data_IF_011015017395
#
_entry.id   IF_011015017395
#
_cell.length_a   1.000
_cell.length_b   1.000
_cell.length_c   1.000
_cell.angle_alpha   90.00
_cell.angle_beta   90.00
_cell.angle_gamma   90.00
#
_symmetry.space_group_name_H-M   'P 1'
#
loop_
_entity.id
_entity.type
_entity.pdbx_description
1 polymer ?
#
# COMPACT_ATOMS: atom_id res chain seq x y z
N UNK A 1 2.95 29.84 1.52
CA UNK A 1 3.91 29.20 1.73
C UNK A 1 3.53 27.43 1.64
N UNK A 2 4.06 26.58 0.48
CA UNK A 2 3.81 25.36 0.56
C UNK A 2 4.44 24.58 1.68
N UNK A 3 3.64 23.30 1.63
CA UNK A 3 4.46 21.90 2.64
C UNK A 3 5.71 21.79 1.73
N UNK A 4 6.86 21.31 2.03
CA UNK A 4 8.00 21.04 1.73
C UNK A 4 7.94 19.49 1.32
N UNK A 5 7.77 18.83 0.55
CA UNK A 5 7.20 17.15 0.30
C UNK A 5 8.95 16.65 0.69
N UNK A 6 8.68 15.68 1.98
CA UNK A 6 10.21 14.69 2.39
C UNK A 6 9.99 13.32 2.04
N UNK A 7 8.82 12.79 1.59
CA UNK A 7 8.38 11.20 1.10
C UNK A 7 7.05 10.69 1.10
N UNK A 8 6.70 9.56 0.60
CA UNK A 8 5.88 9.25 0.18
C UNK A 8 4.87 8.16 1.02
N UNK A 9 3.44 7.63 1.37
CA UNK A 9 3.45 6.62 2.12
C UNK A 9 2.33 6.28 1.25
N UNK A 10 2.04 4.98 0.68
CA UNK A 10 1.09 4.89 -0.55
C UNK A 10 0.53 3.30 -0.31
N UNK A 11 -0.59 3.28 -1.07
CA UNK A 11 -1.51 1.79 -1.59
C UNK A 11 -0.34 0.87 -2.46
N UNK A 12 0.41 1.55 -3.29
CA UNK A 12 1.16 1.18 -4.24
C UNK A 12 0.57 1.05 -5.57
N UNK A 13 -0.85 2.15 -6.10
CA UNK A 13 -1.49 1.63 -6.77
C UNK A 13 -0.57 2.97 -8.34
N UNK A 14 -0.23 1.72 -9.10
CA UNK A 14 0.58 2.57 -10.73
C UNK A 14 0.53 3.65 -10.77
N UNK A 15 -0.41 4.47 -10.75
CA UNK A 15 -0.70 5.90 -11.27
C UNK A 15 -0.11 6.46 -9.74
N UNK A 16 -0.12 6.02 -8.94
CA UNK A 16 0.06 7.15 -7.69
C UNK A 16 2.19 6.83 -8.08
N UNK A 17 2.55 5.93 -8.28
CA UNK A 17 4.17 5.42 -8.33
C UNK A 17 4.54 6.06 -9.47
N UNK A 18 3.74 6.31 -10.86
CA UNK A 18 4.48 7.08 -11.94
C UNK A 18 3.98 8.55 -11.21
N UNK A 19 2.89 8.96 -10.63
CA UNK A 19 2.61 10.34 -10.53
C UNK A 19 4.20 10.76 -9.32
N UNK A 20 4.70 9.48 -8.02
CA UNK A 20 5.88 9.84 -7.22
C UNK A 20 7.48 10.12 -8.01
N UNK A 21 7.31 9.33 -8.87
CA UNK A 21 8.45 9.20 -9.94
C UNK A 21 8.46 10.65 -10.62
N UNK A 22 7.62 10.50 -11.45
CA UNK A 22 7.40 11.78 -11.98
C UNK A 22 7.79 13.00 -11.28
N UNK A 23 7.57 13.30 -10.12
CA UNK A 23 7.31 14.41 -8.98
C UNK A 23 9.16 14.28 -8.65
N UNK A 24 9.64 13.66 -8.35
CA UNK A 24 10.78 13.07 -8.03
C UNK A 24 11.83 13.35 -8.87
N UNK A 25 11.76 12.97 -10.07
CA UNK A 25 12.76 13.37 -11.16
C UNK A 25 12.45 15.03 -11.06
N UNK A 26 11.15 15.92 -11.34
CA UNK A 26 11.00 17.36 -11.66
C UNK A 26 11.47 18.06 -10.68
N UNK A 27 11.48 17.70 -9.31
CA UNK A 27 11.49 19.05 -8.40
C UNK A 27 12.67 18.58 -7.26
N UNK A 28 12.99 16.92 -7.63
CA UNK A 28 14.58 16.73 -6.49
C UNK A 28 15.75 16.21 -7.37
N UNK A 29 16.55 16.67 -6.50
CA UNK A 29 17.82 16.60 -7.09
C UNK A 29 18.87 14.72 -6.71
N UNK A 30 17.27 14.14 -5.85
CA UNK A 30 18.05 13.08 -6.03
C UNK A 30 16.51 12.12 -5.30
N UNK A 31 16.64 11.16 -4.86
CA UNK A 31 15.46 10.07 -5.32
C UNK A 31 14.48 10.55 -4.04
N UNK A 32 13.09 10.66 -3.77
CA UNK A 32 11.94 11.16 -3.24
C UNK A 32 11.54 9.30 -2.30
N UNK A 33 11.77 9.22 -1.25
CA UNK A 33 11.28 8.36 -0.40
C UNK A 33 9.98 7.69 -0.49
N UNK A 34 10.00 6.84 -0.75
CA UNK A 34 8.57 6.12 -1.30
C UNK A 34 8.03 4.66 -0.81
N UNK A 35 7.72 5.15 0.70
CA UNK A 35 7.24 3.42 1.46
C UNK A 35 5.63 3.11 0.43
N UNK A 36 5.83 1.65 0.35
CA UNK A 36 4.40 0.80 0.37
C UNK A 36 3.98 0.43 1.44
N UNK A 37 2.76 0.58 2.18
CA UNK A 37 2.05 0.62 2.98
C UNK A 37 2.12 -1.09 3.26
N UNK A 38 2.50 -1.57 4.47
CA UNK A 38 3.05 -2.98 4.64
C UNK A 38 1.68 -3.68 4.81
N UNK A 39 0.36 -2.96 5.55
CA UNK A 39 -0.93 -3.39 5.45
C UNK A 39 -1.56 -3.25 4.56
N UNK A 40 -1.70 -2.59 3.05
CA UNK A 40 -2.40 -3.07 2.29
C UNK A 40 -1.48 -3.75 1.55
N UNK A 41 -0.01 -4.04 1.72
CA UNK A 41 0.52 -5.31 1.10
C UNK A 41 -0.06 -6.33 1.81
N UNK A 42 0.02 -6.79 2.77
CA UNK A 42 -0.31 -7.81 3.28
C UNK A 42 -1.85 -8.20 2.78
N UNK A 43 -2.63 -7.24 3.03
CA UNK A 43 -3.90 -8.03 2.92
C UNK A 43 -3.97 -8.09 1.46
N UNK A 44 -3.45 -7.39 0.57
CA UNK A 44 -3.41 -7.61 -1.30
C UNK A 44 -2.63 -9.24 -1.24
N UNK A 45 -1.58 -9.75 -0.34
CA UNK A 45 -1.02 -10.92 -0.74
C UNK A 45 -2.34 -12.02 0.05
N UNK A 46 -2.98 -11.46 0.99
CA UNK A 46 -4.24 -12.11 1.52
C UNK A 46 -5.10 -12.86 0.71
N UNK A 47 -5.27 -11.94 -0.27
CA UNK A 47 -6.96 -12.04 -1.02
C UNK A 47 -6.54 -13.40 -2.39
N UNK A 48 -4.86 -13.33 -2.62
CA UNK A 48 -4.15 -14.39 -3.27
C UNK A 48 -3.86 -15.67 -2.67
N UNK A 49 -3.30 -15.71 -1.41
CA UNK A 49 -3.46 -17.21 -0.62
C UNK A 49 -4.32 -17.74 0.30
N UNK A 50 -5.55 -16.59 0.36
CA UNK A 50 -6.61 -17.28 1.44
C UNK A 50 -5.60 -17.08 2.36
N UNK A 51 -6.37 -16.87 3.81
CA UNK A 51 -6.28 -16.99 4.69
C UNK A 51 -5.58 -18.26 5.58
N UNK A 52 -6.22 -19.26 4.88
CA UNK A 52 -5.62 -20.79 5.69
C UNK A 52 -5.31 -21.54 4.08
N UNK A 53 -3.80 -21.45 3.64
CA UNK A 53 -3.53 -22.39 2.46
C UNK A 53 -3.19 -23.67 2.72
N UNK A 54 -3.64 -24.59 2.01
CA UNK A 54 -3.64 -25.50 2.36
C UNK A 54 -1.65 -26.40 1.85
N UNK A 55 -1.57 -25.68 0.74
CA UNK A 55 -0.18 -25.95 0.35
C UNK A 55 0.68 -25.33 1.47
N UNK A 56 2.34 -26.63 1.25
CA UNK A 56 3.30 -25.81 2.56
C UNK A 56 3.89 -24.76 1.55
N UNK A 57 3.84 -24.27 0.16
CA UNK A 57 4.68 -23.07 -0.22
C UNK A 57 3.63 -22.05 0.39
N UNK A 58 2.07 -22.29 0.19
CA UNK A 58 0.95 -21.20 0.57
C UNK A 58 1.74 -21.08 1.66
N UNK A 59 1.46 -21.97 2.77
CA UNK A 59 1.57 -21.48 4.17
C UNK A 59 3.04 -20.68 4.75
N UNK A 60 3.98 -21.26 3.77
CA UNK A 60 5.23 -20.47 3.84
C UNK A 60 5.47 -19.06 3.67
N UNK A 61 4.78 -18.98 2.82
CA UNK A 61 4.74 -17.93 2.29
C UNK A 61 3.98 -16.61 2.84
N UNK A 62 2.73 -17.22 3.24
CA UNK A 62 1.34 -16.28 4.20
C UNK A 62 2.04 -16.15 5.45
N UNK A 63 3.33 -17.01 6.49
CA UNK A 63 3.96 -16.59 7.09
C UNK A 63 5.01 -15.44 6.87
N UNK A 64 5.80 -15.67 5.88
CA UNK A 64 6.72 -14.11 5.41
C UNK A 64 5.90 -13.20 4.88
N UNK A 65 4.91 -12.87 4.81
CA UNK A 65 3.37 -11.91 4.82
C UNK A 65 3.10 -11.37 5.84
N UNK A 66 2.89 -12.13 6.96
CA UNK A 66 2.52 -11.56 8.48
C UNK A 66 4.30 -11.26 8.94
N UNK A 67 4.66 -11.61 8.98
CA UNK A 67 6.65 -11.18 9.28
C UNK A 67 6.65 -9.40 8.96
N UNK A 68 5.98 -9.23 7.35
CA UNK A 68 6.48 -8.09 7.03
C UNK A 68 5.92 -6.79 8.40
N UNK A 69 5.00 -7.00 8.95
CA UNK A 69 4.23 -5.74 9.95
C UNK A 69 5.35 -6.04 11.20
N UNK A 70 5.83 -7.06 11.47
CA UNK A 70 6.86 -7.45 12.69
C UNK A 70 7.79 -6.82 12.35
N UNK A 71 8.44 -6.25 11.61
CA UNK A 71 9.78 -5.81 11.21
C UNK A 71 10.10 -4.33 11.91
N UNK A 72 11.27 -4.32 12.82
CA UNK A 72 11.44 -3.29 13.75
C UNK A 72 12.82 -2.45 13.60
N UNK A 73 13.37 -3.00 12.53
CA UNK A 73 15.00 -2.79 12.56
C UNK A 73 15.29 -3.28 11.00
N UNK A 74 16.62 -2.81 11.03
CA UNK A 74 17.47 -3.26 9.55
C UNK A 74 17.67 -4.65 9.75
N UNK A 75 18.21 -5.37 11.21
CA UNK A 75 18.32 -6.82 11.39
C UNK A 75 17.14 -7.44 10.88
N UNK A 76 16.47 -7.07 11.26
CA UNK A 76 14.89 -7.68 11.31
C UNK A 76 14.53 -7.75 9.75
N UNK A 77 14.51 -7.02 8.86
CA UNK A 77 14.58 -6.76 7.39
C UNK A 77 15.34 -7.80 6.80
N UNK A 78 16.53 -8.02 7.40
CA UNK A 78 17.75 -8.96 6.98
C UNK A 78 17.39 -10.21 7.13
N UNK A 79 17.04 -10.39 7.95
CA UNK A 79 16.39 -11.67 8.07
C UNK A 79 15.38 -12.30 7.50
N UNK A 80 14.24 -10.96 7.51
CA UNK A 80 13.26 -11.90 6.74
C UNK A 80 13.35 -11.59 4.98
N UNK A 81 14.30 -11.10 4.70
CA UNK A 81 14.91 -11.06 3.01
C UNK A 81 15.67 -12.74 3.21
N UNK A 82 16.46 -13.14 4.19
CA UNK A 82 16.92 -14.19 3.97
C UNK A 82 16.10 -15.64 4.31
N UNK A 83 14.97 -15.56 4.71
CA UNK A 83 13.48 -16.39 4.56
C UNK A 83 13.38 -16.22 3.58
N UNK A 84 12.80 -15.02 2.55
CA UNK A 84 12.38 -15.63 1.63
C UNK A 84 13.34 -15.50 0.09
N UNK A 85 14.50 -15.31 0.77
CA UNK A 85 15.64 -16.31 -0.50
C UNK A 85 15.41 -17.49 -0.12
N UNK A 86 15.47 -18.05 1.15
CA UNK A 86 15.24 -19.52 0.88
C UNK A 86 14.11 -20.22 0.38
N UNK A 87 12.68 -19.05 0.71
CA UNK A 87 11.59 -19.84 -0.14
C UNK A 87 11.30 -19.79 -1.04
N UNK A 88 12.54 -18.90 -1.68
CA UNK A 88 12.25 -19.01 -3.27
C UNK A 88 12.96 -20.55 -3.62
N UNK A 89 14.24 -20.91 -3.05
CA UNK A 89 15.27 -21.39 -3.76
C UNK A 89 14.32 -23.06 -3.51
N UNK A 90 13.72 -22.61 -2.16
CA UNK A 90 12.94 -24.40 -2.22
C UNK A 90 11.85 -24.30 -2.75
N UNK A 91 10.99 -23.30 -3.48
CA UNK A 91 9.82 -23.72 -4.60
C UNK A 91 9.72 -22.90 -5.45
N UNK A 92 10.61 -22.68 -6.01
CA UNK A 92 11.31 -22.09 -7.41
C UNK A 92 10.54 -22.84 -8.75
N UNK A 93 10.27 -24.26 -7.75
CA UNK A 93 9.81 -25.29 -9.73
C UNK A 93 8.40 -25.23 -9.30
N UNK A 94 8.02 -25.30 -7.94
CA UNK A 94 6.45 -24.68 -7.74
C UNK A 94 6.10 -23.37 -8.39
N UNK A 95 6.52 -22.50 -8.06
CA UNK A 95 6.63 -21.05 -8.88
C UNK A 95 6.18 -21.16 -10.16
N UNK A 96 7.39 -21.80 -10.55
CA UNK A 96 7.71 -21.37 -12.12
C UNK A 96 6.50 -22.40 -12.81
N UNK A 97 5.71 -23.71 -12.10
CA UNK A 97 4.80 -24.81 -12.51
C UNK A 97 4.09 -24.10 -13.51
N UNK A 98 3.87 -24.87 -14.90
CA UNK A 98 2.64 -24.93 -16.16
C UNK A 98 1.88 -25.51 -16.22
N UNK A 99 0.87 -25.41 -16.22
CA UNK A 99 -0.33 -25.68 -16.95
C UNK A 99 -0.26 -25.73 -18.42
N UNK A 100 -0.97 -26.38 -18.80
CA UNK A 100 -0.86 -26.54 -20.49
C UNK A 100 -2.90 -27.07 -20.65
N UNK A 101 -3.56 -25.84 -21.79
CA UNK A 101 -4.19 -26.00 -22.85
C UNK A 101 -4.60 -27.59 -22.76
N UNK A 102 -5.33 -28.59 -23.20
CA UNK A 102 -5.32 -29.84 -24.23
C UNK A 102 -4.70 -29.79 -25.01
N UNK A 103 -4.97 -28.64 -26.07
CA UNK A 103 -5.02 -28.94 -27.23
C UNK A 103 -2.76 -28.01 -27.30
N UNK A 104 -2.40 -28.36 -26.26
CA UNK A 104 -1.09 -27.55 -25.69
C UNK A 104 -0.95 -26.30 -26.42
N UNK A 105 -1.71 -25.51 -27.24
CA UNK A 105 -1.39 -24.20 -27.78
C UNK A 105 -1.29 -23.14 -26.37
N UNK A 106 -1.74 -23.46 -25.76
CA UNK A 106 -1.79 -22.15 -24.49
C UNK A 106 -0.77 -22.81 -23.05
N UNK A 107 -0.60 -21.68 -22.25
CA UNK A 107 -0.24 -22.57 -21.04
C UNK A 107 -0.55 -21.54 -19.88
N UNK A 108 -1.02 -21.54 -18.60
CA UNK A 108 -0.88 -20.75 -17.34
C UNK A 108 0.12 -21.25 -16.74
N UNK A 109 0.47 -20.25 -15.46
CA UNK A 109 1.48 -20.99 -14.54
C UNK A 109 0.65 -21.93 -13.25
N UNK A 110 0.45 -22.81 -12.90
CA UNK A 110 -0.58 -23.56 -12.14
C UNK A 110 -0.81 -23.03 -10.55
N UNK A 111 0.05 -22.45 -10.14
CA UNK A 111 0.32 -21.68 -9.18
C UNK A 111 -0.16 -19.75 -9.18
N UNK A 112 -0.80 -19.12 -9.99
CA UNK A 112 -0.56 -17.98 -10.16
C UNK A 112 -0.93 -17.35 -8.99
N UNK A 113 -1.77 -17.77 -8.07
CA UNK A 113 -1.61 -16.96 -7.01
C UNK A 113 -0.55 -16.85 -5.60
N UNK A 114 0.39 -17.99 -5.83
CA UNK A 114 1.17 -18.29 -4.99
C UNK A 114 2.61 -17.33 -5.30
N UNK A 115 2.65 -17.47 -7.00
CA UNK A 115 3.55 -16.79 -7.76
C UNK A 115 3.13 -15.27 -7.52
N UNK A 116 2.18 -14.62 -8.04
CA UNK A 116 2.13 -13.56 -7.61
C UNK A 116 2.18 -12.98 -6.41
N UNK A 117 1.96 -13.62 -5.18
CA UNK A 117 2.28 -13.11 -3.94
C UNK A 117 3.68 -12.73 -3.89
N UNK A 118 4.77 -13.94 -4.21
CA UNK A 118 6.11 -13.99 -4.49
C UNK A 118 6.65 -12.76 -5.03
N UNK A 119 6.10 -12.11 -5.97
CA UNK A 119 6.47 -11.32 -6.93
C UNK A 119 6.20 -10.34 -6.04
N UNK A 120 4.94 -10.11 -5.21
CA UNK A 120 4.88 -8.90 -4.96
C UNK A 120 5.88 -8.48 -3.18
N UNK A 121 6.23 -9.31 -3.14
CA UNK A 121 7.05 -9.40 -2.15
C UNK A 121 8.48 -9.06 -2.49
N UNK A 122 9.09 -10.00 -3.48
CA UNK A 122 10.32 -9.76 -4.29
C UNK A 122 10.43 -8.47 -5.79
N UNK A 123 9.52 -8.33 -6.12
CA UNK A 123 9.47 -6.65 -6.87
C UNK A 123 9.70 -5.51 -6.31
N UNK A 124 8.92 -5.35 -4.57
CA UNK A 124 8.45 -4.20 -4.03
C UNK A 124 9.19 -4.28 -2.75
N UNK A 125 10.29 -5.06 -2.89
CA UNK A 125 11.08 -5.17 -0.99
C UNK A 125 12.28 -3.80 -1.10
N UNK A 126 12.54 -3.05 -1.83
CA UNK A 126 13.02 -1.67 -1.81
C UNK A 126 12.33 -0.72 -1.17
N UNK A 127 11.27 -1.31 -1.05
CA UNK A 127 9.80 -0.13 -0.98
C UNK A 127 9.39 -0.36 0.20
N UNK A 128 9.42 -1.92 0.41
CA UNK A 128 8.88 -2.48 1.99
C UNK A 128 9.01 -1.58 3.36
N UNK A 129 10.43 -0.57 3.44
CA UNK A 129 11.02 -1.19 4.46
C UNK A 129 11.94 0.50 4.49
N UNK A 130 11.14 1.35 3.97
CA UNK A 130 12.16 2.70 3.19
C UNK A 130 12.20 3.23 4.88
N UNK A 131 10.85 3.73 5.48
CA UNK A 131 10.51 3.71 6.93
C UNK A 131 11.93 3.61 8.13
N UNK A 132 12.68 2.40 7.57
CA UNK A 132 13.63 2.14 8.66
C UNK A 132 15.12 3.04 8.36
N UNK A 133 15.05 3.54 6.93
CA UNK A 133 16.17 4.31 6.49
C UNK A 133 15.73 6.23 7.00
N UNK A 134 14.53 6.43 6.71
CA UNK A 134 13.57 7.51 6.92
C UNK A 134 12.55 7.41 8.13
N UNK A 135 12.91 7.97 9.25
CA UNK A 135 11.92 7.68 10.44
C UNK A 135 10.80 8.59 10.59
N UNK A 136 11.14 9.63 9.59
CA UNK A 136 9.94 10.42 9.79
C UNK A 136 8.54 9.95 8.48
N UNK A 137 9.08 8.99 7.60
CA UNK A 137 8.09 8.35 7.14
C UNK A 137 7.50 6.71 8.49
N UNK A 138 6.56 6.84 8.13
CA UNK A 138 5.26 5.70 9.09
C UNK A 138 5.39 4.28 8.15
N UNK A 139 5.07 2.88 8.07
CA UNK A 139 4.98 1.89 7.69
C UNK A 139 3.94 1.43 6.86
N UNK A 140 2.69 2.22 7.48
CA UNK A 140 1.29 1.72 7.15
C UNK A 140 0.55 3.34 6.97
N UNK A 141 -0.42 3.04 6.17
CA UNK A 141 -1.31 4.33 6.15
C UNK A 141 -2.62 4.38 6.78
N UNK A 142 -2.58 2.94 7.91
CA UNK A 142 -3.91 2.92 8.73
C UNK A 142 -4.13 4.06 9.72
N UNK A 143 -3.53 4.98 10.07
CA UNK A 143 -3.85 6.04 10.69
C UNK A 143 -4.85 7.11 9.88
N UNK A 144 -4.61 7.07 8.57
CA UNK A 144 -6.00 7.60 7.19
C UNK A 144 -6.66 6.92 7.04
N UNK A 145 -6.82 5.69 7.22
CA UNK A 145 -8.09 4.71 6.81
C UNK A 145 -9.43 5.23 7.49
N UNK A 146 -9.10 5.13 8.92
CA UNK A 146 -10.13 5.66 9.69
C UNK A 146 -10.70 7.32 9.44
N UNK A 147 -9.98 7.88 8.81
CA UNK A 147 -10.48 9.49 8.29
C UNK A 147 -11.11 9.03 6.94
N UNK A 148 -10.47 8.32 6.23
CA UNK A 148 -11.18 8.10 5.10
C UNK A 148 -12.42 7.31 4.80
N UNK A 149 -12.52 6.45 6.09
CA UNK A 149 -13.99 5.32 6.18
C UNK A 149 -14.83 6.91 6.90
N UNK A 150 -14.36 7.52 7.96
CA UNK A 150 -15.49 8.58 8.56
C UNK A 150 -16.17 9.16 7.28
N UNK A 151 -15.04 9.76 6.05
CA UNK A 151 -15.63 10.47 5.10
C UNK A 151 -16.51 9.86 3.74
N UNK A 152 -15.80 8.62 4.01
CA UNK A 152 -17.04 8.21 2.81
C UNK A 152 -18.43 7.50 3.58
N UNK A 153 -18.29 6.86 4.65
CA UNK A 153 -19.33 6.98 5.17
C UNK A 153 -20.89 8.22 5.21
N UNK A 154 -19.85 9.43 5.32
CA UNK A 154 -20.55 10.40 5.77
C UNK A 154 -21.11 10.71 3.90
N UNK A 155 -20.25 11.27 2.71
CA UNK A 155 -20.51 11.03 1.65
C UNK A 155 -21.40 9.93 1.31
N UNK A 156 -21.86 9.00 1.63
CA UNK A 156 -22.29 7.39 1.26
C UNK A 156 -24.31 7.91 1.98
N UNK A 157 -23.91 8.55 3.12
CA UNK A 157 -25.31 9.36 3.08
C UNK A 157 -25.54 10.49 2.56
N UNK A 158 -25.14 11.28 1.77
CA UNK A 158 -25.19 12.42 1.02
C UNK A 158 -25.16 12.07 -0.84
N UNK A 159 -25.64 11.00 -1.30
CA UNK A 159 -25.20 10.71 -2.97
C UNK A 159 -25.24 11.65 -3.61
N UNK A 160 -26.65 12.34 -3.23
CA UNK A 160 -26.82 13.21 -4.05
C UNK A 160 -26.68 14.24 -4.47
N UNK A 161 -25.31 14.53 -3.79
CA UNK A 161 -24.95 15.56 -3.94
C UNK A 161 -24.19 15.93 -5.37
N UNK A 162 -24.70 17.15 -5.92
CA UNK A 162 -23.90 17.81 -7.55
C UNK A 162 -22.19 17.75 -6.84
N UNK A 163 -21.28 17.35 -7.89
CA UNK A 163 -19.94 17.88 -7.96
C UNK A 163 -19.25 18.47 -7.02
N UNK A 164 -20.03 19.98 -7.10
CA UNK A 164 -19.85 21.73 -6.70
C UNK A 164 -19.79 21.02 -5.16
N UNK A 165 -21.42 20.41 -4.61
CA UNK A 165 -21.66 20.46 -3.17
C UNK A 165 -20.59 19.29 -2.56
N UNK A 166 -20.11 18.60 -3.22
CA UNK A 166 -19.00 17.82 -3.13
C UNK A 166 -17.81 18.06 -2.55
N UNK A 167 -17.49 19.00 -3.82
CA UNK A 167 -16.09 19.54 -3.41
C UNK A 167 -16.40 20.41 -2.17
N UNK A 168 -17.60 20.94 -1.65
CA UNK A 168 -17.51 21.92 -0.72
C UNK A 168 -17.54 21.32 0.56
N UNK A 169 -18.17 19.81 0.29
CA UNK A 169 -18.51 18.98 1.72
C UNK A 169 -16.69 18.88 1.94
N UNK A 170 -16.05 18.00 0.99
CA UNK A 170 -14.43 17.45 1.37
C UNK A 170 -14.22 18.73 2.00
N UNK A 171 -14.46 19.89 1.30
CA UNK A 171 -13.58 21.19 2.08
C UNK A 171 -13.35 21.26 3.63
N UNK A 172 -14.99 21.93 3.52
CA UNK A 172 -15.56 21.63 5.01
C UNK A 172 -15.11 20.90 5.98
N UNK A 173 -15.29 19.84 5.94
CA UNK A 173 -14.76 18.18 6.45
C UNK A 173 -13.32 17.89 6.65
N UNK A 174 -12.30 18.57 6.22
CA UNK A 174 -11.24 18.87 6.32
C UNK A 174 -10.76 19.54 7.17
N UNK A 175 -11.66 21.06 6.68
CA UNK A 175 -11.54 22.50 7.55
C UNK A 175 -12.03 22.19 8.79
N UNK A 176 -12.82 21.57 9.65
CA UNK A 176 -13.91 21.60 10.80
C UNK A 176 -12.61 20.35 11.68
N UNK A 177 -12.21 19.18 10.88
CA UNK A 177 -11.21 18.61 11.51
C UNK A 177 -9.79 19.20 11.79
N UNK A 178 -9.44 19.96 10.91
CA UNK A 178 -8.02 20.65 11.18
C UNK A 178 -8.31 21.78 12.53
N UNK A 179 -9.72 22.37 12.44
CA UNK A 179 -10.33 23.63 13.64
C UNK A 179 -11.24 22.80 13.93
N UNK A 180 -11.34 22.00 15.33
CA UNK A 180 -12.29 21.41 16.23
C UNK A 180 -12.63 21.95 16.51
N UNK A 181 -12.26 23.27 17.64
CA UNK A 181 -13.06 24.53 18.40
C UNK A 181 -13.63 25.84 17.90
N UNK A 182 -13.50 25.71 16.36
CA UNK A 182 -13.44 26.68 15.72
C UNK A 182 -15.17 27.14 15.94
N UNK A 183 -15.79 28.34 16.48
CA UNK A 183 -17.17 28.76 16.23
C UNK A 183 -17.44 29.28 14.83
N UNK A 184 -18.70 28.36 14.38
CA UNK A 184 -19.35 29.40 12.95
C UNK A 184 -18.63 30.77 13.23
N UNK A 185 -19.33 31.54 14.33
CA UNK A 185 -18.87 32.87 13.93
C UNK A 185 -17.83 33.50 13.70
N UNK A 186 -16.64 32.66 14.32
CA UNK A 186 -15.23 33.14 13.83
C UNK A 186 -14.80 32.99 12.45
N UNK A 187 -15.74 32.12 11.68
CA UNK A 187 -15.44 31.84 10.09
C UNK A 187 -15.81 33.24 9.43
N UNK A 188 -15.10 34.11 9.35
CA UNK A 188 -15.37 35.08 8.23
C UNK A 188 -15.97 35.17 7.20
N UNK A 189 -16.69 35.53 6.23
CA UNK A 189 -17.63 34.87 5.20
C UNK A 189 -16.61 35.88 3.61
N UNK A 190 -15.31 35.57 3.81
CA UNK A 190 -14.68 35.86 3.34
C UNK A 190 -14.01 35.10 2.34
N UNK A 191 -14.46 34.25 1.27
CA UNK A 191 -13.96 33.08 0.36
C UNK A 191 -15.26 32.36 0.40
N UNK A 192 -16.82 32.31 0.09
CA UNK A 192 -17.30 31.83 -0.36
C UNK A 192 -17.44 31.68 -2.26
#
# INVERSE_FOLDING_TARGET
>A
MGYPLKGVVSDWKSSIVAAVKEISVKYFEGNLPHQRCLVHTQLQCQTFLTQRPKTEAGRNLLELVHLLNQVKNIYHRNILFLWLSRFEERFIPVIKERTYSEDKKSWWYTHKYLRRTFLILKNNWDHLFVYLDYPFLVKDTNRLEGLFSQLDNSLGRHRGLSRKNRANFLYWFFFLRRFPNIRLSDIKKHHL
#
